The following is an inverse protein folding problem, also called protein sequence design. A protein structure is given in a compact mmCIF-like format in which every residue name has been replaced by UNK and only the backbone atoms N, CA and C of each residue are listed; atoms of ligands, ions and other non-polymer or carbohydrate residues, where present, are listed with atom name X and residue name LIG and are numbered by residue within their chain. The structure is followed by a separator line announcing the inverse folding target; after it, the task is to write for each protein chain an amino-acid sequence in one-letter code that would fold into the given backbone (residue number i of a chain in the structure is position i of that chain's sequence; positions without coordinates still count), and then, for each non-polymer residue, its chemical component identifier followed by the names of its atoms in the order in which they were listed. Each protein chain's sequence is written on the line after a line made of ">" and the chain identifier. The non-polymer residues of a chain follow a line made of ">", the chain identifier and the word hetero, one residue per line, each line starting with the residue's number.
data_IF_011801439961
#
_entry.id   IF_011801439961
#
_cell.length_a   1.000
_cell.length_b   1.000
_cell.length_c   1.000
_cell.angle_alpha   90.00
_cell.angle_beta   90.00
_cell.angle_gamma   90.00
#
_symmetry.space_group_name_H-M   'P 1'
#
loop_
_entity.id
_entity.type
_entity.pdbx_description
1 polymer ?
#
# COMPACT_ATOMS: atom_id res chain seq x y z
N UNK A 1 0.60 -16.72 -19.88
CA UNK A 1 1.13 -15.75 -19.18
C UNK A 1 0.94 -15.80 -17.56
N UNK A 2 1.48 -15.68 -16.88
CA UNK A 2 0.86 -16.25 -15.08
C UNK A 2 1.70 -15.85 -14.46
N UNK A 3 2.31 -14.54 -14.64
CA UNK A 3 3.38 -13.58 -13.50
C UNK A 3 2.88 -13.61 -12.28
N UNK A 4 3.34 -14.03 -11.05
CA UNK A 4 3.10 -13.82 -9.92
C UNK A 4 3.07 -12.35 -9.16
N UNK A 5 3.66 -11.68 -9.95
CA UNK A 5 4.18 -10.08 -9.63
C UNK A 5 2.86 -9.33 -10.64
N UNK A 6 2.78 -8.22 -9.86
CA UNK A 6 1.58 -6.65 -10.00
C UNK A 6 2.61 -5.76 -10.08
N UNK A 7 1.93 -4.93 -11.35
CA UNK A 7 3.17 -3.04 -11.20
C UNK A 7 4.60 -3.59 -12.04
N UNK A 8 4.79 -2.69 -11.48
CA UNK A 8 6.38 -2.08 -11.74
C UNK A 8 6.78 -1.09 -10.25
N UNK A 9 8.38 -2.25 -9.73
CA UNK A 9 8.45 -0.61 -9.11
C UNK A 9 10.38 -0.45 -9.15
N UNK A 10 10.97 0.05 -9.24
CA UNK A 10 12.48 0.51 -9.45
C UNK A 10 12.69 2.11 -8.96
N UNK A 11 13.71 2.27 -7.82
CA UNK A 11 13.93 3.47 -7.51
C UNK A 11 13.00 3.73 -6.84
N UNK A 12 12.08 5.10 -7.31
CA UNK A 12 11.54 6.26 -6.76
C UNK A 12 10.37 5.91 -7.94
N UNK A 13 10.39 5.11 -8.81
CA UNK A 13 9.33 4.95 -9.70
C UNK A 13 8.61 3.70 -9.57
N UNK A 14 6.85 4.15 -9.17
CA UNK A 14 6.38 3.03 -8.67
C UNK A 14 4.59 3.05 -9.90
N UNK A 15 4.35 1.49 -10.58
CA UNK A 15 3.86 1.37 -11.17
C UNK A 15 2.69 0.75 -11.15
N UNK A 16 1.57 0.56 -10.94
CA UNK A 16 0.47 -0.71 -10.75
C UNK A 16 -1.26 -0.27 -11.89
N UNK A 17 -1.32 -1.71 -11.88
CA UNK A 17 -2.47 -1.89 -12.73
C UNK A 17 -3.82 -1.78 -11.39
N UNK A 18 -3.69 -1.52 -10.56
CA UNK A 18 -4.99 -1.29 -9.39
C UNK A 18 -5.76 -0.28 -9.88
N UNK A 19 -6.95 -0.19 -10.40
CA UNK A 19 -7.43 0.51 -10.83
C UNK A 19 -8.00 0.87 -9.05
N UNK A 20 -8.99 2.27 -9.10
CA UNK A 20 -9.64 2.90 -7.47
C UNK A 20 -8.76 3.41 -6.75
N UNK A 21 -8.95 3.88 -5.52
CA UNK A 21 -8.21 4.80 -4.65
C UNK A 21 -7.20 3.95 -3.96
N UNK A 22 -6.42 3.70 -4.61
CA UNK A 22 -4.85 3.09 -4.76
C UNK A 22 -4.20 3.41 -2.95
N UNK A 23 -4.20 5.00 -2.60
CA UNK A 23 -3.50 4.82 -1.65
C UNK A 23 -4.51 5.42 -0.33
N UNK A 24 -5.35 5.69 -0.71
CA UNK A 24 -6.83 5.06 0.70
C UNK A 24 -6.54 3.70 1.31
N UNK A 25 -6.86 3.43 0.20
CA UNK A 25 -6.92 1.52 0.34
C UNK A 25 -5.77 0.65 0.99
N UNK A 26 -4.74 1.22 1.08
CA UNK A 26 -3.93 1.03 1.42
C UNK A 26 -2.57 1.97 1.92
N UNK A 27 -2.83 2.25 3.45
CA UNK A 27 -2.03 3.03 3.95
C UNK A 27 -0.65 2.73 4.12
N UNK A 28 -0.53 1.65 4.27
CA UNK A 28 1.17 1.50 4.06
C UNK A 28 1.98 1.23 3.40
N UNK A 29 1.18 1.51 1.68
CA UNK A 29 1.60 1.77 0.62
C UNK A 29 2.39 3.64 0.69
N UNK A 30 0.52 4.12 1.04
CA UNK A 30 1.03 5.84 1.19
C UNK A 30 2.32 5.84 2.37
N UNK A 31 2.29 5.44 3.37
CA UNK A 31 3.29 5.53 4.50
C UNK A 31 4.69 5.14 3.57
N UNK A 32 4.99 4.51 2.92
CA UNK A 32 5.97 4.03 2.38
C UNK A 32 6.28 5.43 1.32
N UNK A 33 5.56 5.75 0.31
CA UNK A 33 5.43 6.64 -0.61
C UNK A 33 6.05 8.00 0.30
N UNK A 34 5.54 8.22 1.14
CA UNK A 34 6.09 9.53 1.67
C UNK A 34 6.89 9.68 2.53
N UNK A 35 7.40 8.02 3.68
CA UNK A 35 8.76 8.33 3.69
C UNK A 35 10.38 8.39 2.87
N UNK A 36 9.74 7.69 1.61
CA UNK A 36 10.51 7.27 0.74
C UNK A 36 10.86 8.51 0.28
N UNK A 37 9.86 9.49 0.18
CA UNK A 37 9.73 11.20 -0.22
C UNK A 37 10.56 12.32 0.32
N UNK A 38 10.43 12.03 1.77
CA UNK A 38 10.88 12.64 2.98
C UNK A 38 12.28 12.81 3.23
N UNK A 39 12.99 11.05 3.05
CA UNK A 39 13.61 10.50 3.08
C UNK A 39 15.30 11.23 1.91
N UNK A 40 14.37 11.97 1.16
CA UNK A 40 15.27 12.55 -0.01
C UNK A 40 15.96 13.66 0.62
N UNK A 41 15.30 14.78 1.39
CA UNK A 41 15.24 15.96 2.22
C UNK A 41 15.78 15.66 3.75
N UNK A 42 15.10 14.73 4.36
CA UNK A 42 15.36 14.88 5.46
C UNK A 42 16.17 13.30 6.16
N UNK A 43 17.24 13.47 6.67
CA UNK A 43 18.12 12.02 7.17
C UNK A 43 17.31 11.17 8.11
N UNK A 44 16.44 12.02 8.70
CA UNK A 44 15.50 11.06 10.11
C UNK A 44 14.37 11.57 9.65
N UNK A 45 13.20 10.31 9.38
CA UNK A 45 12.41 10.35 8.76
C UNK A 45 11.51 9.34 9.61
N UNK A 46 10.55 9.62 10.83
CA UNK A 46 9.72 9.23 11.35
C UNK A 46 8.12 9.73 11.08
N UNK A 47 7.30 8.64 10.92
CA UNK A 47 5.65 8.79 10.66
C UNK A 47 4.92 9.11 11.88
N UNK A 48 4.37 9.36 12.44
CA UNK A 48 3.32 9.30 13.62
C UNK A 48 2.28 8.56 13.30
N UNK A 49 1.97 7.02 13.99
CA UNK A 49 1.14 6.13 13.53
C UNK A 49 -0.20 6.59 13.75
N UNK A 50 -0.88 6.31 12.70
CA UNK A 50 -2.55 7.07 12.31
C UNK A 50 -3.21 5.78 12.67
N UNK A 51 -4.83 5.81 13.12
CA UNK A 51 -5.69 4.93 12.96
C UNK A 51 -5.75 3.97 11.86
N UNK A 52 -5.65 3.18 11.30
CA UNK A 52 -5.99 2.58 10.25
C UNK A 52 -6.93 1.22 10.35
N UNK A 53 -7.77 1.68 11.43
CA UNK A 53 -8.59 0.68 12.01
C UNK A 53 -9.91 0.08 10.90
N UNK A 54 -10.28 1.26 10.48
CA UNK A 54 -11.26 0.89 9.29
C UNK A 54 -10.94 0.60 7.80
N UNK A 55 -9.84 1.00 7.02
CA UNK A 55 -9.00 0.46 5.80
C UNK A 55 -8.34 -1.28 6.04
N UNK A 56 -8.27 -1.23 7.39
CA UNK A 56 -7.97 -2.38 7.70
C UNK A 56 -9.18 -3.80 7.73
N UNK A 57 -10.53 -2.65 8.35
CA UNK A 57 -11.87 -3.70 7.99
C UNK A 57 -11.94 -3.78 7.24
N UNK A 58 -12.30 -2.91 6.13
CA UNK A 58 -12.73 -2.26 4.94
C UNK A 58 -11.99 -4.21 3.70
N UNK A 59 -10.70 -3.84 4.09
CA UNK A 59 -9.29 -4.95 3.46
C UNK A 59 -10.25 -5.96 3.77
N UNK A 60 -10.04 -6.56 5.56
CA UNK A 60 -10.63 -7.94 5.58
C UNK A 60 -12.16 -8.16 4.70
N UNK A 61 -12.93 -7.32 5.18
CA UNK A 61 -14.71 -7.53 4.09
C UNK A 61 -14.13 -7.84 3.07
N UNK A 62 -13.55 -7.27 1.95
CA UNK A 62 -12.57 -7.56 0.54
C UNK A 62 -12.75 -8.80 0.29
N UNK A 63 -11.39 -8.77 1.04
CA UNK A 63 -10.52 -10.35 1.47
C UNK A 63 -11.58 -11.71 1.47
N UNK A 64 -12.42 -11.31 2.55
CA UNK A 64 -13.17 -12.74 2.56
C UNK A 64 -14.62 -12.64 1.75
N UNK A 65 -15.07 -11.66 1.04
CA UNK A 65 -15.73 -11.48 -0.09
C UNK A 65 -15.08 -12.34 -1.73
N UNK A 66 -13.56 -12.02 -1.84
CA UNK A 66 -13.42 -12.61 -2.83
C UNK A 66 -12.75 -13.86 -2.50
N UNK A 67 -13.18 -14.70 -0.99
CA UNK A 67 -12.86 -16.21 -0.76
C UNK A 67 -11.28 -16.37 -0.47
N UNK A 68 -10.85 -15.39 -0.32
CA UNK A 68 -9.34 -15.38 0.59
C UNK A 68 -9.33 -15.87 1.66
N UNK A 69 -9.77 -16.80 1.86
CA UNK A 69 -9.48 -17.74 3.18
C UNK A 69 -7.90 -17.96 3.44
N UNK A 70 -7.45 -17.07 4.53
CA UNK A 70 -6.39 -16.98 5.28
C UNK A 70 -6.36 -18.49 5.65
N UNK A 71 -5.70 -19.09 5.51
CA UNK A 71 -4.85 -20.65 5.37
C UNK A 71 -3.88 -20.41 6.57
#
# INVERSE_FOLDING_TARGET
>A
YKSKYEGFFKDNVLGTYVHGPLLPKNPKLADFIIKKSLKRRYEDVSLKELDDSMEEYAKKELLENLGYNKR
#
